data_IF_614188676103
#
_entry.id   IF_614188676103
#
_cell.length_a   1.000
_cell.length_b   1.000
_cell.length_c   1.000
_cell.angle_alpha   90.00
_cell.angle_beta   90.00
_cell.angle_gamma   90.00
#
_symmetry.space_group_name_H-M   'P 1'
#
loop_
_entity.id
_entity.type
_entity.pdbx_description
1 polymer ?
#
# COMPACT_ATOMS: atom_id res chain seq x y z
N UNK A 1 -11.05 4.08 -19.82
CA UNK A 1 -10.06 3.66 -18.93
C UNK A 1 -10.19 3.17 -18.04
N UNK A 2 -10.76 1.67 -18.06
CA UNK A 2 -10.81 0.88 -16.51
C UNK A 2 -10.42 0.01 -16.39
N UNK A 3 -8.97 -0.25 -17.04
CA UNK A 3 -8.47 -1.92 -17.12
C UNK A 3 -7.71 -1.41 -15.44
N UNK A 4 -7.57 -3.06 -14.71
CA UNK A 4 -6.86 -2.99 -13.65
C UNK A 4 -5.83 -4.68 -13.58
N UNK A 5 -4.72 -3.67 -14.24
CA UNK A 5 -3.90 -5.14 -14.71
C UNK A 5 -3.62 -6.16 -13.87
N UNK A 6 -3.91 -7.24 -13.75
CA UNK A 6 -2.97 -7.87 -12.91
C UNK A 6 -1.58 -8.87 -12.90
N UNK A 7 -0.60 -8.65 -11.94
CA UNK A 7 0.46 -9.34 -12.06
C UNK A 7 0.42 -10.79 -11.66
N UNK A 8 1.09 -11.58 -12.84
CA UNK A 8 1.51 -13.25 -12.53
C UNK A 8 2.54 -13.19 -12.24
N UNK A 9 3.24 -13.31 -11.17
CA UNK A 9 4.75 -13.20 -10.81
C UNK A 9 4.89 -15.20 -10.30
N UNK A 10 6.19 -15.23 -10.69
CA UNK A 10 6.85 -16.41 -10.62
C UNK A 10 6.61 -16.95 -9.31
N UNK A 11 6.77 -18.24 -8.92
CA UNK A 11 6.51 -19.18 -7.28
C UNK A 11 7.78 -19.01 -6.55
N UNK A 12 8.93 -18.89 -7.07
CA UNK A 12 9.74 -18.55 -6.02
C UNK A 12 10.02 -16.91 -5.30
N UNK A 13 9.54 -16.18 -6.19
CA UNK A 13 9.40 -14.70 -5.48
C UNK A 13 8.38 -14.88 -4.53
N UNK A 14 7.22 -15.02 -4.90
CA UNK A 14 5.76 -15.37 -3.95
C UNK A 14 6.52 -15.93 -2.70
N UNK A 15 6.99 -17.22 -2.68
CA UNK A 15 7.50 -17.16 -1.64
C UNK A 15 8.54 -16.35 -0.70
N UNK A 16 9.31 -15.98 -1.34
CA UNK A 16 10.25 -14.72 -0.86
C UNK A 16 9.50 -13.48 -0.34
N UNK A 17 8.49 -13.11 -1.18
CA UNK A 17 7.35 -11.34 -0.64
C UNK A 17 6.41 -12.11 0.42
N UNK A 18 6.56 -13.31 0.39
CA UNK A 18 5.25 -13.43 1.63
C UNK A 18 6.46 -13.75 2.93
N UNK A 19 7.89 -14.12 2.52
CA UNK A 19 7.85 -14.62 3.89
C UNK A 19 8.29 -13.06 4.54
N UNK A 20 8.65 -12.32 3.88
CA UNK A 20 8.97 -10.52 3.81
C UNK A 20 7.31 -10.11 4.62
N UNK A 21 6.40 -9.91 3.82
CA UNK A 21 5.54 -9.73 4.11
C UNK A 21 4.88 -10.45 5.70
N UNK A 22 5.15 -11.43 6.07
CA UNK A 22 4.67 -11.85 7.18
C UNK A 22 6.15 -11.43 8.45
N UNK A 23 7.56 -11.29 7.97
CA UNK A 23 7.91 -10.80 9.14
C UNK A 23 7.32 -8.92 9.73
N UNK A 24 7.32 -8.17 8.01
CA UNK A 24 6.74 -6.75 8.43
C UNK A 24 5.53 -6.71 9.22
N UNK A 25 4.71 -7.53 8.64
CA UNK A 25 3.34 -7.37 9.89
C UNK A 25 3.57 -7.50 11.15
N UNK A 26 4.73 -8.25 11.64
CA UNK A 26 4.84 -8.37 13.47
C UNK A 26 5.17 -6.97 14.16
N UNK A 27 5.79 -6.10 13.11
CA UNK A 27 6.21 -4.93 14.06
C UNK A 27 5.51 -3.83 12.65
N UNK A 28 4.29 -3.89 11.86
CA UNK A 28 3.57 -3.01 11.92
C UNK A 28 3.03 -2.29 12.58
N UNK A 29 2.26 -3.07 13.40
CA UNK A 29 0.94 -1.98 14.37
C UNK A 29 2.06 -0.90 15.71
N UNK A 30 3.22 -1.34 15.31
CA UNK A 30 3.63 -0.33 16.42
C UNK A 30 4.31 0.88 15.66
N UNK A 31 4.37 0.72 13.98
CA UNK A 31 4.28 2.14 13.43
C UNK A 31 3.55 2.48 12.55
N UNK A 32 2.31 2.08 13.25
CA UNK A 32 1.07 2.57 12.22
C UNK A 32 -0.10 3.21 13.03
N UNK A 33 -0.74 4.49 12.78
CA UNK A 33 -1.65 4.94 13.77
C UNK A 33 -2.89 3.70 13.95
N UNK A 34 -3.32 4.11 15.05
CA UNK A 34 -4.28 3.24 15.32
C UNK A 34 -5.70 3.25 14.58
N UNK A 35 -5.42 4.90 13.74
CA UNK A 35 -7.37 5.15 12.97
C UNK A 35 -6.41 3.97 11.51
N UNK A 36 -5.35 3.72 11.50
CA UNK A 36 -5.38 3.13 10.11
C UNK A 36 -5.63 1.58 9.98
N UNK A 37 -6.59 1.34 9.28
CA UNK A 37 -7.89 0.05 10.14
C UNK A 37 -7.76 -0.87 8.35
N UNK A 38 -7.46 -0.25 7.20
CA UNK A 38 -6.85 -1.41 6.06
C UNK A 38 -5.85 -2.05 6.01
N UNK A 39 -5.90 -2.86 5.74
CA UNK A 39 -4.31 -4.08 5.49
C UNK A 39 -3.71 -4.26 7.02
N UNK A 40 -4.77 -4.07 8.05
CA UNK A 40 -3.83 -4.57 9.21
C UNK A 40 -4.63 -5.51 10.03
N UNK A 41 -4.14 -6.62 10.34
CA UNK A 41 -4.79 -7.84 11.01
C UNK A 41 -5.00 -7.19 12.67
N UNK A 42 -6.50 -7.78 12.71
CA UNK A 42 -7.20 -7.39 13.61
C UNK A 42 -7.85 -6.14 13.86
N UNK A 43 -7.65 -5.52 12.52
CA UNK A 43 -8.88 -4.17 12.47
C UNK A 43 -9.74 -4.21 11.45
N UNK A 44 -11.04 -3.83 11.87
CA UNK A 44 -12.06 -3.92 10.92
C UNK A 44 -12.43 -2.33 10.50
N UNK A 45 -13.11 -2.86 9.13
CA UNK A 45 -13.56 -1.97 8.17
C UNK A 45 -14.79 -0.92 8.76
N UNK A 46 -15.59 -1.43 9.53
CA UNK A 46 -16.44 -1.10 10.13
C UNK A 46 -15.47 0.29 11.44
N UNK A 47 -14.47 0.30 11.69
CA UNK A 47 -13.94 0.98 12.62
C UNK A 47 -14.22 2.62 11.98
N UNK A 48 -13.27 2.42 11.12
CA UNK A 48 -13.32 3.38 10.40
C UNK A 48 -14.95 4.04 9.76
N UNK A 49 -15.87 3.30 9.65
CA UNK A 49 -17.37 3.73 9.77
C UNK A 49 -17.44 4.29 10.75
N UNK A 50 -17.31 4.04 11.52
CA UNK A 50 -17.96 4.45 13.05
C UNK A 50 -17.20 6.05 13.28
N UNK A 51 -16.00 6.11 12.89
CA UNK A 51 -14.40 6.97 13.27
C UNK A 51 -15.87 8.38 12.18
N UNK A 52 -15.50 8.30 10.87
CA UNK A 52 -16.31 8.86 9.84
C UNK A 52 -17.67 9.39 9.99
N UNK A 53 -18.53 8.78 10.82
CA UNK A 53 -19.79 8.88 11.40
C UNK A 53 -19.84 9.95 12.84
N UNK A 54 -18.88 9.52 13.35
CA UNK A 54 -18.48 10.79 14.65
C UNK A 54 -18.34 11.64 14.00
N UNK A 55 -17.14 11.96 13.09
CA UNK A 55 -16.76 13.20 12.62
C UNK A 55 -17.52 13.78 11.83
N UNK A 56 -18.19 13.35 10.97
CA UNK A 56 -19.13 13.97 10.45
C UNK A 56 -20.34 14.46 11.89
N UNK A 57 -20.97 13.52 12.13
CA UNK A 57 -21.73 13.68 13.80
C UNK A 57 -21.27 15.36 14.12
N UNK A 58 -20.04 15.36 15.08
CA UNK A 58 -19.39 16.40 15.57
C UNK A 58 -19.83 17.56 14.73
N UNK A 59 -19.21 17.88 13.40
CA UNK A 59 -19.02 18.63 12.69
C UNK A 59 -21.30 19.15 12.20
N UNK A 60 -21.29 18.28 12.44
CA UNK A 60 -23.63 18.85 12.21
C UNK A 60 -24.12 19.42 13.58
N UNK A 61 -23.75 18.82 14.21
CA UNK A 61 -24.32 18.93 15.83
C UNK A 61 -23.91 19.87 17.14
N UNK A 62 -22.68 20.38 17.40
CA UNK A 62 -21.48 20.81 17.56
C UNK A 62 -20.97 22.04 17.03
N UNK A 63 -21.73 23.22 17.74
CA UNK A 63 -21.48 24.38 17.33
C UNK A 63 -19.90 24.78 17.29
N UNK A 64 -18.91 24.14 17.96
CA UNK A 64 -17.82 24.49 18.34
C UNK A 64 -17.07 23.88 17.47
N UNK A 65 -17.36 22.62 16.85
CA UNK A 65 -16.56 21.78 16.36
C UNK A 65 -17.05 22.39 14.89
N UNK A 66 -18.42 22.72 14.26
CA UNK A 66 -18.57 23.43 12.57
C UNK A 66 -17.83 24.57 13.03
N UNK A 67 -17.64 25.23 13.60
CA UNK A 67 -16.80 26.73 13.60
C UNK A 67 -15.26 26.45 13.12
N UNK A 68 -14.45 25.30 13.77
CA UNK A 68 -13.56 25.16 13.85
C UNK A 68 -12.48 24.58 13.30
N UNK A 69 -13.72 23.48 12.49
CA UNK A 69 -13.04 22.44 11.58
C UNK A 69 -13.97 21.58 10.77
N UNK A 70 -13.13 21.18 9.73
CA UNK A 70 -13.54 20.66 8.56
C UNK A 70 -13.33 19.44 8.60
N UNK A 71 -13.75 18.36 7.63
CA UNK A 71 -13.67 17.17 7.07
C UNK A 71 -13.44 17.17 5.75
N UNK A 72 -11.64 16.67 5.57
CA UNK A 72 -11.41 16.68 3.94
C UNK A 72 -11.32 14.78 3.29
N UNK A 73 -12.34 14.31 2.71
CA UNK A 73 -11.94 13.40 2.32
C UNK A 73 -11.05 13.28 0.88
N UNK A 74 -9.97 12.71 0.79
CA UNK A 74 -9.08 12.71 -0.21
C UNK A 74 -8.80 11.21 -0.51
N UNK A 75 -8.43 11.16 -2.11
CA UNK A 75 -8.47 9.91 -2.87
C UNK A 75 -7.19 9.70 -3.57
N UNK A 76 -6.55 8.69 -3.95
CA UNK A 76 -4.74 9.13 -4.54
C UNK A 76 -5.34 8.05 -5.85
N UNK A 77 -5.58 8.11 -6.91
CA UNK A 77 -5.56 7.60 -7.91
C UNK A 77 -4.22 6.84 -8.40
N UNK A 78 -4.78 5.71 -8.88
CA UNK A 78 -3.66 4.73 -9.24
C UNK A 78 -2.40 4.62 -8.20
N UNK A 79 -2.60 4.70 -6.71
CA UNK A 79 -2.28 4.41 -5.92
C UNK A 79 -0.82 3.80 -5.79
N UNK A 80 -0.77 2.53 -6.20
CA UNK A 80 -0.17 1.24 -6.70
C UNK A 80 1.08 1.83 -7.80
N UNK A 81 0.07 2.29 -8.82
CA UNK A 81 1.07 2.35 -10.11
C UNK A 81 1.76 3.96 -10.22
N UNK A 82 1.53 4.24 -9.07
CA UNK A 82 2.39 5.91 -8.92
C UNK A 82 3.42 5.77 -7.12
N UNK A 83 3.28 4.96 -6.60
CA UNK A 83 4.15 5.22 -5.59
C UNK A 83 6.07 5.46 -6.17
N UNK A 84 6.62 6.08 -6.19
CA UNK A 84 7.94 6.34 -6.01
C UNK A 84 8.80 5.34 -5.59
N UNK A 85 10.02 4.57 -5.59
CA UNK A 85 10.41 3.90 -5.14
C UNK A 85 11.51 4.60 -3.91
N UNK A 86 11.93 5.84 -4.33
CA UNK A 86 12.62 6.42 -3.58
C UNK A 86 11.95 6.85 -2.26
N UNK A 87 10.81 7.26 -2.35
CA UNK A 87 9.73 7.57 -1.64
C UNK A 87 9.75 6.41 -0.29
N UNK A 88 10.03 5.23 -0.53
CA UNK A 88 9.27 3.75 -0.42
C UNK A 88 10.66 3.60 0.66
N UNK A 89 12.15 3.98 -0.62
CA UNK A 89 12.94 3.91 0.73
C UNK A 89 13.51 4.93 1.60
N UNK A 90 13.14 5.86 1.40
CA UNK A 90 13.48 7.12 2.38
C UNK A 90 12.47 6.88 4.00
N UNK A 91 11.17 6.76 3.39
CA UNK A 91 10.07 6.03 4.61
C UNK A 91 10.56 4.95 5.04
N UNK A 92 10.80 3.99 4.78
CA UNK A 92 11.36 2.71 5.45
C UNK A 92 12.81 2.99 6.56
N UNK A 93 13.83 3.79 5.93
CA UNK A 93 14.92 4.41 6.62
C UNK A 93 14.22 5.30 7.52
N UNK A 94 13.06 6.27 7.32
CA UNK A 94 12.86 7.30 8.57
C UNK A 94 12.08 5.92 9.89
N UNK A 95 11.25 5.29 9.39
CA UNK A 95 10.51 4.16 10.35
C UNK A 95 11.76 3.65 11.51
N UNK A 96 12.85 3.27 10.66
CA UNK A 96 14.20 2.85 11.59
C UNK A 96 14.73 1.48 11.07
N UNK A 97 14.04 0.81 9.77
CA UNK A 97 14.72 -0.16 9.25
C UNK A 97 16.09 -0.54 8.79
N UNK A 98 16.86 -1.92 8.96
CA UNK A 98 17.67 -2.17 9.15
C UNK A 98 18.25 -1.94 7.50
N UNK A 99 19.71 -1.54 7.01
CA UNK A 99 19.21 -1.13 6.04
C UNK A 99 19.43 -2.26 5.10
N UNK A 100 20.16 -3.13 5.48
CA UNK A 100 20.17 -5.04 4.47
C UNK A 100 18.48 -5.34 4.44
N UNK A 101 17.31 -5.11 5.14
CA UNK A 101 15.99 -5.32 5.66
C UNK A 101 15.59 -4.54 4.45
N UNK A 102 15.64 -3.16 4.47
CA UNK A 102 15.74 -2.37 3.04
C UNK A 102 15.66 -2.60 1.34
N UNK A 103 17.60 -3.13 1.43
CA UNK A 103 17.98 -3.78 0.53
C UNK A 103 16.85 -4.99 -0.23
N UNK A 104 16.62 -6.27 0.64
CA UNK A 104 15.70 -7.31 0.43
C UNK A 104 14.21 -6.59 -0.20
N UNK A 105 14.02 -5.69 0.71
CA UNK A 105 12.59 -4.71 0.38
C UNK A 105 12.70 -4.58 -1.12
N UNK A 106 14.08 -4.00 -1.70
CA UNK A 106 13.92 -3.30 -2.88
C UNK A 106 14.09 -4.18 -3.68
N UNK A 107 14.68 -5.30 -3.62
CA UNK A 107 14.94 -6.05 -4.41
C UNK A 107 13.50 -6.66 -5.28
N UNK A 108 13.08 -7.08 -4.03
CA UNK A 108 11.38 -7.43 -4.66
C UNK A 108 10.82 -6.24 -5.31
N UNK A 109 11.07 -4.75 -5.60
CA UNK A 109 10.52 -3.75 -6.06
C UNK A 109 11.24 -3.67 -7.74
N UNK A 110 12.41 -3.42 -7.67
CA UNK A 110 13.01 -3.17 -8.48
C UNK A 110 13.10 -4.20 -10.32
N UNK A 111 13.25 -5.64 -9.12
CA UNK A 111 13.69 -6.61 -10.24
C UNK A 111 12.31 -7.15 -10.27
N UNK A 112 10.98 -5.95 -11.16
CA UNK A 112 9.83 -6.34 -11.85
C UNK A 112 10.23 -6.08 -13.42
N UNK A 113 10.28 -7.12 -13.96
CA UNK A 113 10.23 -7.16 -15.24
C UNK A 113 8.24 -7.24 -15.93
N UNK A 114 7.62 -6.68 -16.51
CA UNK A 114 6.59 -7.08 -17.19
C UNK A 114 6.27 -7.32 -18.35
N UNK A 115 5.29 -8.49 -19.21
CA UNK A 115 5.51 -8.86 -20.60
C UNK A 115 3.77 -8.42 -20.28
N UNK A 116 3.31 -8.35 -21.76
CA UNK A 116 2.10 -7.96 -22.02
C UNK A 116 1.19 -9.52 -22.38
N UNK A 117 0.39 -10.23 -21.99
CA UNK A 117 -0.14 -10.99 -22.30
C UNK A 117 -1.45 -11.12 -23.54
N UNK A 118 -0.83 -11.11 -24.76
CA UNK A 118 -2.26 -10.97 -25.87
C UNK A 118 -2.66 -12.62 -26.62
N UNK A 119 -3.60 -12.86 -26.22
CA UNK A 119 -4.17 -14.15 -26.90
C UNK A 119 -3.10 -15.41 -26.64
N UNK A 120 -2.61 -15.04 -25.38
CA UNK A 120 -1.29 -16.37 -24.50
C UNK A 120 0.10 -15.89 -25.02
N UNK A 121 0.05 -15.32 -25.74
CA UNK A 121 1.50 -15.10 -26.25
C UNK A 121 1.91 -14.03 -25.26
N UNK A 122 3.12 -13.79 -25.05
CA UNK A 122 3.71 -12.87 -24.35
C UNK A 122 4.34 -11.59 -25.38
N UNK A 123 4.16 -10.82 -24.99
CA UNK A 123 4.59 -9.79 -26.04
C UNK A 123 5.12 -8.17 -25.25
N UNK A 124 6.23 -7.75 -25.85
CA UNK A 124 6.52 -6.06 -25.10
C UNK A 124 7.46 -7.39 -24.25
N UNK A 125 8.54 -5.89 -23.39
CA UNK A 125 8.93 -6.32 -22.53
C UNK A 125 8.91 -4.56 -21.69
N UNK A 126 8.02 -4.51 -20.45
CA UNK A 126 8.18 -3.17 -19.35
C UNK A 126 8.89 -3.24 -18.65
N UNK A 127 9.91 -2.57 -18.53
CA UNK A 127 10.50 -2.03 -16.71
C UNK A 127 9.93 -1.66 -16.39
N UNK A 128 9.58 -1.52 -15.19
CA UNK A 128 8.26 -0.25 -14.64
C UNK A 128 9.99 0.39 -14.19
N UNK A 129 9.21 1.84 -13.70
CA UNK A 129 10.13 2.79 -13.09
C UNK A 129 9.86 3.43 -11.47
N UNK A 130 8.62 2.85 -11.03
CA UNK A 130 7.40 3.09 -9.91
C UNK A 130 6.61 2.14 -10.30
N UNK A 131 5.99 2.05 -9.09
CA UNK A 131 4.35 1.76 -8.92
C UNK A 131 4.75 0.08 -8.01
N UNK A 132 4.05 -0.16 -7.71
CA UNK A 132 3.66 -2.03 -6.94
C UNK A 132 2.73 -2.82 -7.45
N UNK A 133 3.54 -4.18 -7.57
CA UNK A 133 2.56 -5.24 -7.91
C UNK A 133 1.52 -5.27 -7.34
N UNK A 134 0.21 -4.98 -8.08
CA UNK A 134 -0.80 -5.80 -7.61
C UNK A 134 -1.21 -7.14 -7.67
N UNK A 135 -1.69 -7.52 -6.88
CA UNK A 135 -1.77 -9.18 -6.41
C UNK A 135 -0.59 -9.72 -5.44
N UNK A 136 0.42 -9.07 -5.32
CA UNK A 136 1.37 -9.42 -4.94
C UNK A 136 1.42 -9.51 -2.85
N UNK A 137 2.14 -10.23 -2.14
CA UNK A 137 1.37 -10.63 -1.09
C UNK A 137 2.75 -9.23 -0.11
N UNK A 138 3.45 -8.76 -1.02
CA UNK A 138 4.39 -7.55 -0.25
C UNK A 138 3.85 -6.24 -0.83
N UNK A 139 2.96 -6.15 -1.44
CA UNK A 139 2.16 -4.77 -1.89
C UNK A 139 1.12 -4.62 -1.66
#
# INVERSE_FOLDING_TARGET
NNFRPISISNVGYKSISKVLCQRLKICLPRLISETQSAFVVGRLILDNILIAQEIFHGLRTNNSCQNKFMAIKTDMSMAYDRIEWNFIVALLHKMGFDPSWINLMLECIYSVQYRVLLNGQQHGLITPQRGLRQGDPLS
#
